data_IF_354424834032
#
_entry.id   IF_354424834032
#
_cell.length_a   1.000
_cell.length_b   1.000
_cell.length_c   1.000
_cell.angle_alpha   90.00
_cell.angle_beta   90.00
_cell.angle_gamma   90.00
#
_symmetry.space_group_name_H-M   'P 1'
#
loop_
_entity.id
_entity.type
_entity.pdbx_description
1 polymer ?
#
# COMPACT_ATOMS: atom_id res chain seq x y z
N UNK A 1 -38.37 14.14 -17.35
CA UNK A 1 -37.69 12.91 -17.66
C UNK A 1 -35.90 13.84 -18.03
N UNK A 2 -35.32 14.06 -16.76
CA UNK A 2 -33.84 14.55 -16.79
C UNK A 2 -33.07 13.80 -17.41
N UNK A 3 -32.45 14.70 -18.13
CA UNK A 3 -31.48 13.59 -18.93
C UNK A 3 -30.05 13.11 -18.25
N UNK A 4 -29.96 11.88 -18.53
CA UNK A 4 -28.57 10.43 -17.58
C UNK A 4 -27.78 11.31 -17.95
N UNK A 5 -26.95 11.84 -17.62
CA UNK A 5 -25.60 12.27 -17.76
C UNK A 5 -25.03 11.43 -17.79
N UNK A 6 -23.86 11.49 -18.70
CA UNK A 6 -23.64 10.05 -18.86
C UNK A 6 -22.34 9.91 -17.94
N UNK A 7 -21.63 8.57 -17.94
CA UNK A 7 -20.71 8.09 -16.58
C UNK A 7 -19.66 8.63 -16.27
N UNK A 8 -18.90 9.54 -15.60
CA UNK A 8 -17.83 10.18 -15.29
C UNK A 8 -16.64 9.35 -16.12
N UNK A 9 -15.83 9.68 -16.95
CA UNK A 9 -14.53 8.27 -17.36
C UNK A 9 -13.60 8.82 -16.74
N UNK A 10 -12.95 7.65 -15.96
CA UNK A 10 -11.51 8.19 -15.40
C UNK A 10 -10.23 6.82 -15.92
N UNK A 11 -9.50 7.71 -16.30
CA UNK A 11 -8.48 6.78 -16.64
C UNK A 11 -7.04 7.31 -15.54
N UNK A 12 -6.66 6.06 -14.91
CA UNK A 12 -5.71 6.07 -14.67
C UNK A 12 -4.14 5.72 -15.04
N UNK A 13 -3.27 6.05 -14.97
CA UNK A 13 -1.76 5.72 -15.65
C UNK A 13 -0.68 5.06 -14.48
N UNK A 14 -0.37 3.81 -15.02
CA UNK A 14 0.62 3.02 -13.69
C UNK A 14 -0.39 2.17 -12.92
N UNK A 15 -0.35 0.75 -13.24
CA UNK A 15 -0.57 -0.07 -12.21
C UNK A 15 -0.11 -0.50 -11.38
N UNK A 16 1.04 0.22 -10.87
CA UNK A 16 1.89 -0.25 -9.54
C UNK A 16 0.86 0.18 -8.25
N UNK A 17 1.20 -0.25 -7.03
CA UNK A 17 0.35 -0.24 -5.88
C UNK A 17 -0.56 1.26 -5.60
N UNK A 18 -0.28 2.20 -6.00
CA UNK A 18 -0.67 3.67 -5.90
C UNK A 18 -1.68 3.87 -6.96
N UNK A 19 -1.41 3.18 -8.11
CA UNK A 19 -2.73 3.21 -9.33
C UNK A 19 -3.54 2.33 -8.92
N UNK A 20 -2.81 0.66 -8.75
CA UNK A 20 -4.04 -0.26 -8.35
C UNK A 20 -5.15 0.60 -6.88
N UNK A 21 -4.32 0.80 -5.89
CA UNK A 21 -5.13 1.65 -4.83
C UNK A 21 -6.12 3.00 -5.20
N UNK A 22 -5.74 3.48 -6.32
CA UNK A 22 -6.44 4.93 -6.36
C UNK A 22 -7.46 4.16 -7.05
N UNK A 23 -7.58 3.15 -7.99
CA UNK A 23 -8.32 2.64 -8.81
C UNK A 23 -9.44 1.70 -8.25
N UNK A 24 -8.71 0.11 -7.34
CA UNK A 24 -9.78 0.55 -6.36
C UNK A 24 -10.58 0.94 -5.44
N UNK A 25 -10.03 1.96 -4.84
CA UNK A 25 -11.06 3.14 -3.77
C UNK A 25 -12.00 3.73 -4.69
N UNK A 26 -11.55 4.60 -5.92
CA UNK A 26 -12.80 5.25 -7.02
C UNK A 26 -13.81 4.22 -7.63
N UNK A 27 -13.14 2.83 -7.41
CA UNK A 27 -14.77 1.65 -8.25
C UNK A 27 -15.20 1.87 -6.64
N UNK A 28 -14.91 1.71 -5.57
CA UNK A 28 -15.32 1.62 -4.24
C UNK A 28 -16.30 3.24 -3.89
N UNK A 29 -15.95 3.91 -4.49
CA UNK A 29 -16.58 5.36 -4.34
C UNK A 29 -17.22 6.13 -5.33
N UNK A 30 -17.47 5.76 -6.25
CA UNK A 30 -17.49 6.18 -7.63
C UNK A 30 -17.97 5.02 -8.31
N UNK A 31 -19.46 4.26 -7.88
CA UNK A 31 -19.48 2.90 -8.54
C UNK A 31 -20.38 3.16 -10.01
N UNK A 32 -20.62 4.60 -10.24
CA UNK A 32 -21.36 4.90 -11.86
C UNK A 32 -20.00 5.35 -12.73
N UNK A 33 -18.83 5.56 -12.06
CA UNK A 33 -17.85 6.00 -12.86
C UNK A 33 -16.97 4.54 -13.81
N UNK A 34 -17.17 5.12 -15.37
CA UNK A 34 -16.31 4.30 -16.35
C UNK A 34 -14.66 4.56 -15.83
N UNK A 35 -13.66 3.22 -15.41
CA UNK A 35 -12.23 3.46 -15.08
C UNK A 35 -11.75 2.71 -15.23
N UNK A 36 -10.54 3.53 -16.16
CA UNK A 36 -9.77 2.60 -17.01
C UNK A 36 -8.51 2.38 -16.12
N UNK A 37 -7.90 1.51 -16.00
CA UNK A 37 -6.27 1.32 -15.56
C UNK A 37 -5.34 1.14 -16.85
N UNK A 38 -4.15 2.47 -17.36
CA UNK A 38 -3.39 1.82 -18.25
C UNK A 38 -1.88 1.73 -17.29
N UNK A 39 -1.52 0.78 -17.82
CA UNK A 39 0.11 0.23 -17.78
C UNK A 39 1.11 0.16 -18.77
N UNK A 40 2.26 0.13 -18.71
CA UNK A 40 3.85 0.09 -19.83
C UNK A 40 3.14 -1.61 -19.92
N UNK A 41 3.30 -2.30 -18.85
CA UNK A 41 3.66 -3.74 -18.51
C UNK A 41 2.15 -4.52 -19.23
N UNK A 42 2.27 -5.63 -20.17
CA UNK A 42 1.01 -5.79 -20.46
C UNK A 42 0.28 -6.57 -19.52
N UNK A 43 -1.11 -6.91 -19.26
CA UNK A 43 -2.40 -6.88 -18.15
C UNK A 43 -1.97 -8.47 -18.00
N UNK A 44 -1.20 -9.23 -18.27
CA UNK A 44 -1.18 -10.85 -18.21
C UNK A 44 0.10 -11.00 -17.51
N UNK A 45 1.15 -9.88 -17.39
CA UNK A 45 2.21 -10.10 -16.62
C UNK A 45 2.56 -10.38 -15.43
N UNK A 46 2.91 -11.55 -15.06
CA UNK A 46 2.45 -12.57 -14.15
C UNK A 46 4.09 -11.31 -13.31
N UNK A 47 3.67 -10.89 -11.92
CA UNK A 47 4.09 -9.94 -11.18
C UNK A 47 4.87 -10.61 -9.63
N UNK A 48 4.18 -12.02 -9.47
CA UNK A 48 3.98 -12.02 -8.19
C UNK A 48 5.66 -12.70 -7.59
N UNK A 49 6.61 -12.80 -8.74
CA UNK A 49 7.91 -13.18 -8.15
C UNK A 49 8.53 -12.41 -7.73
N UNK A 50 7.93 -10.92 -7.95
CA UNK A 50 8.91 -9.98 -7.97
C UNK A 50 9.47 -9.46 -6.31
N UNK A 51 10.64 -9.80 -5.82
CA UNK A 51 10.95 -9.81 -4.19
C UNK A 51 11.53 -8.56 -4.00
N UNK A 52 11.27 -7.19 -4.64
CA UNK A 52 11.56 -6.26 -3.97
C UNK A 52 11.12 -6.27 -2.54
N UNK A 53 11.44 -5.47 -1.73
CA UNK A 53 10.68 -5.40 -0.44
C UNK A 53 10.00 -3.90 0.08
N UNK A 54 8.81 -4.08 0.13
CA UNK A 54 7.59 -3.02 0.50
C UNK A 54 7.63 -2.75 2.58
N UNK A 55 8.05 -1.28 3.12
CA UNK A 55 7.14 -1.27 4.45
C UNK A 55 6.18 -0.27 4.00
N UNK A 56 4.92 -1.10 4.69
CA UNK A 56 3.94 -0.42 4.50
C UNK A 56 3.21 -0.29 6.04
N UNK A 57 2.78 1.23 5.65
CA UNK A 57 2.59 2.08 7.24
C UNK A 57 0.73 1.27 7.52
N UNK A 58 0.73 1.38 9.08
CA UNK A 58 -0.10 1.03 9.51
C UNK A 58 -1.81 1.59 8.91
N UNK A 59 -1.39 2.80 8.08
CA UNK A 59 -2.25 3.48 7.46
C UNK A 59 -2.44 2.91 5.98
N UNK A 60 -1.61 2.51 5.24
CA UNK A 60 -2.00 2.08 3.98
C UNK A 60 -2.36 1.00 4.41
N UNK A 61 -1.67 -0.32 5.33
CA UNK A 61 -2.38 -1.46 5.57
C UNK A 61 -3.94 -1.65 5.69
N UNK A 62 -4.43 -0.70 6.72
CA UNK A 62 -5.88 -0.37 6.62
C UNK A 62 -6.97 -0.35 5.60
N UNK A 63 -6.56 0.76 4.58
CA UNK A 63 -6.74 1.29 3.66
C UNK A 63 -7.12 -0.26 2.78
N UNK A 64 -5.91 -1.19 2.28
CA UNK A 64 -5.59 -2.27 1.72
C UNK A 64 -6.68 -3.12 2.34
N UNK A 65 -7.01 -3.70 3.84
CA UNK A 65 -7.62 -4.85 4.24
C UNK A 65 -9.24 -4.11 3.93
N UNK A 66 -9.79 -2.40 3.87
CA UNK A 66 -11.08 -2.41 4.01
C UNK A 66 -11.32 -2.20 2.34
N UNK A 67 -10.04 -2.36 1.04
CA UNK A 67 -10.39 -2.68 -0.43
C UNK A 67 -10.41 -3.97 -0.51
N UNK A 68 -10.25 -4.80 0.34
CA UNK A 68 -10.08 -6.77 0.59
C UNK A 68 -8.72 -6.80 -0.42
N UNK A 69 -7.67 -6.33 -0.52
CA UNK A 69 -6.84 -6.02 -1.22
C UNK A 69 -4.98 -6.52 -0.62
N UNK A 70 -4.97 -6.92 0.74
CA UNK A 70 -4.04 -6.76 2.04
C UNK A 70 -3.82 -8.25 1.86
N UNK A 71 -2.97 -8.78 1.36
CA UNK A 71 -2.53 -9.95 1.67
C UNK A 71 -1.80 -10.55 2.84
N UNK A 72 -2.94 -10.46 4.01
CA UNK A 72 -1.93 -10.77 5.59
C UNK A 72 -1.10 -12.16 5.63
N UNK A 73 -1.11 -13.27 4.80
CA UNK A 73 -0.51 -14.00 4.97
C UNK A 73 1.07 -14.04 3.88
N UNK A 74 0.95 -12.80 4.02
CA UNK A 74 2.31 -12.78 3.02
C UNK A 74 3.35 -11.51 3.73
N UNK A 75 2.96 -10.84 4.48
CA UNK A 75 3.09 -9.84 5.21
C UNK A 75 3.90 -10.11 7.00
N UNK A 76 4.87 -9.75 6.92
CA UNK A 76 5.55 -9.49 8.26
C UNK A 76 4.93 -8.18 9.11
N UNK A 77 4.42 -8.51 10.04
CA UNK A 77 4.02 -7.48 11.01
C UNK A 77 5.18 -6.43 11.45
N UNK A 78 5.53 -5.03 11.48
CA UNK A 78 6.15 -4.38 12.16
C UNK A 78 5.67 -3.99 13.60
N UNK A 79 6.23 -4.12 14.63
CA UNK A 79 5.68 -4.28 15.98
C UNK A 79 6.79 -3.26 16.53
N UNK A 80 7.57 -2.91 16.50
CA UNK A 80 8.82 -1.89 17.25
C UNK A 80 9.46 -1.24 15.62
N UNK A 81 9.86 0.17 16.25
CA UNK A 81 11.07 0.90 15.42
C UNK A 81 11.87 1.60 16.04
N UNK A 82 12.88 1.19 15.92
CA UNK A 82 14.18 1.77 16.63
C UNK A 82 14.86 3.15 15.31
N UNK A 83 14.61 4.09 15.93
CA UNK A 83 15.52 5.41 14.99
C UNK A 83 16.25 5.80 16.01
N UNK A 84 18.25 5.84 15.70
CA UNK A 84 19.00 6.45 16.48
C UNK A 84 20.11 7.31 14.94
N UNK A 85 20.54 8.52 15.99
CA UNK A 85 20.88 8.80 14.88
C UNK A 85 22.06 8.80 15.60
N UNK A 86 23.37 8.70 14.49
CA UNK A 86 24.42 9.11 14.54
C UNK A 86 25.26 10.44 14.71
N UNK A 87 25.94 10.00 15.92
CA UNK A 87 27.03 11.76 16.45
C UNK A 87 27.04 12.68 15.31
N UNK A 88 26.96 14.15 15.84
CA UNK A 88 27.21 14.60 15.02
C UNK A 88 28.68 14.91 14.40
N UNK A 89 30.12 13.83 15.62
CA UNK A 89 31.04 14.46 15.13
C UNK A 89 32.12 13.06 15.86
N UNK A 90 33.06 12.44 15.46
CA UNK A 90 34.11 11.64 16.30
C UNK A 90 34.27 11.89 18.06
N UNK A 91 34.30 12.95 18.02
CA UNK A 91 34.37 13.91 19.66
C UNK A 91 33.21 14.10 20.41
N UNK A 92 31.81 13.28 19.69
CA UNK A 92 30.96 13.38 20.69
C UNK A 92 30.90 12.58 21.81
N UNK A 93 31.16 12.75 23.22
CA UNK A 93 30.64 12.21 24.03
C UNK A 93 29.32 11.85 24.71
N UNK A 94 28.39 12.31 24.10
CA UNK A 94 26.91 11.97 24.61
C UNK A 94 26.45 10.68 24.32
N UNK A 95 25.03 10.40 24.91
CA UNK A 95 25.14 9.14 24.90
C UNK A 95 24.50 9.44 23.67
N UNK A 96 23.91 8.36 22.44
CA UNK A 96 23.08 8.66 21.53
C UNK A 96 21.83 8.74 20.97
N UNK A 97 21.17 9.97 20.30
CA UNK A 97 19.58 9.80 20.77
C UNK A 97 19.31 8.59 20.15
N UNK A 98 18.16 8.23 20.78
CA UNK A 98 17.65 7.17 19.90
C UNK A 98 16.14 7.27 20.35
N UNK A 99 15.11 6.84 20.07
CA UNK A 99 14.23 6.65 19.63
C UNK A 99 13.24 5.05 19.54
N UNK A 100 12.71 5.10 20.59
CA UNK A 100 11.92 3.45 20.34
C UNK A 100 10.18 3.57 20.11
N UNK A 101 9.76 3.49 19.06
CA UNK A 101 8.09 3.51 18.94
C UNK A 101 7.58 1.76 18.97
N UNK A 102 6.84 1.42 19.77
CA UNK A 102 6.40 0.75 19.83
C UNK A 102 5.05 0.16 19.40
N UNK A 103 4.54 -0.38 18.78
CA UNK A 103 2.56 -0.74 18.49
C UNK A 103 1.81 -1.04 19.69
N UNK A 104 2.36 -1.30 20.83
CA UNK A 104 1.90 -1.95 21.93
C UNK A 104 1.73 -0.09 22.95
N UNK A 105 2.54 0.90 22.39
CA UNK A 105 2.39 1.78 23.09
C UNK A 105 1.07 2.73 22.57
N UNK A 106 0.65 2.44 21.30
CA UNK A 106 -0.87 2.70 21.09
C UNK A 106 -1.42 2.25 20.92
N UNK A 107 -1.55 1.04 21.90
CA UNK A 107 -2.94 0.35 22.13
C UNK A 107 -2.91 -0.28 20.73
N UNK A 108 -2.04 -0.49 19.23
CA UNK A 108 -2.44 -1.28 18.28
C UNK A 108 -1.12 -2.70 18.24
N UNK A 109 -1.73 -3.46 17.33
CA UNK A 109 -0.87 -5.08 16.97
C UNK A 109 0.37 -4.36 15.84
N UNK A 110 0.43 -3.78 15.21
CA UNK A 110 1.05 -3.02 14.37
C UNK A 110 1.66 -1.94 13.97
N UNK A 111 3.01 -1.61 13.89
CA UNK A 111 2.85 -0.34 13.02
C UNK A 111 3.11 -0.30 11.35
N UNK A 112 2.74 -1.15 11.25
CA UNK A 112 3.00 -1.44 9.52
C UNK A 112 3.09 -2.83 9.21
N UNK A 113 3.36 -3.47 8.21
CA UNK A 113 3.83 -4.22 7.70
C UNK A 113 4.61 -4.52 6.91
N UNK A 114 5.85 -5.49 6.54
CA UNK A 114 6.90 -5.28 5.24
C UNK A 114 6.11 -6.90 4.66
N UNK A 115 5.99 -6.86 2.91
CA UNK A 115 6.02 -7.57 2.14
C UNK A 115 6.47 -7.59 0.70
N UNK A 116 6.54 -8.38 0.06
CA UNK A 116 7.33 -8.13 -0.86
C UNK A 116 6.49 -7.23 -2.08
N UNK A 117 7.23 -6.70 -3.14
CA UNK A 117 5.93 -6.32 -4.09
C UNK A 117 5.28 -7.00 -4.65
N UNK A 118 6.08 -7.94 -5.52
CA UNK A 118 5.04 -9.11 -6.15
C UNK A 118 3.85 -9.36 -5.44
N UNK A 119 3.76 -10.23 -4.32
CA UNK A 119 2.60 -10.20 -3.14
C UNK A 119 1.55 -9.30 -2.70
N UNK A 120 2.39 -7.90 -3.06
CA UNK A 120 1.21 -6.79 -2.78
C UNK A 120 0.64 -6.57 -4.45
N UNK A 121 1.44 -6.41 -5.32
CA UNK A 121 0.54 -6.31 -6.81
C UNK A 121 -0.26 -7.44 -7.26
N UNK A 122 0.19 -8.36 -6.80
CA UNK A 122 -0.72 -9.52 -7.85
C UNK A 122 -1.75 -9.56 -6.45
N UNK A 123 -2.01 -9.51 -5.05
CA UNK A 123 -2.90 -9.47 -4.35
C UNK A 123 -4.20 -8.23 -4.63
N UNK A 124 -3.80 -6.84 -5.03
CA UNK A 124 -4.14 -6.07 -5.59
C UNK A 124 -4.65 -5.99 -6.77
N UNK A 125 -4.08 -6.62 -7.84
CA UNK A 125 -4.47 -6.73 -9.40
C UNK A 125 -5.66 -7.72 -9.21
N UNK A 126 -5.35 -8.74 -8.40
CA UNK A 126 -6.75 -10.06 -8.40
C UNK A 126 -7.99 -9.56 -7.58
N UNK A 127 -8.02 -8.38 -6.70
CA UNK A 127 -9.02 -7.49 -6.74
C UNK A 127 -9.77 -6.70 -8.03
N UNK A 128 -9.09 -6.43 -8.32
CA UNK A 128 -9.26 -5.26 -9.48
C UNK A 128 -9.97 -6.21 -10.88
N UNK A 129 -9.41 -7.30 -10.91
CA UNK A 129 -9.72 -7.86 -11.87
C UNK A 129 -10.93 -8.65 -12.24
N UNK A 130 -11.41 -9.18 -10.49
CA UNK A 130 -12.41 -9.35 -10.02
C UNK A 130 -13.65 -8.63 -9.66
N UNK A 131 -13.25 -7.24 -10.12
CA UNK A 131 -14.59 -6.30 -9.72
C UNK A 131 -15.60 -5.80 -10.79
#
# INVERSE_FOLDING_TARGET
>A
MSPTQPPLKIGIVGAGPAGLALALLAAKRLPQADITLFDARPADKDVSADPRALAMSLGSVQMLQRLNAWPADRAQPITEVLVSQAPPTLQWHGLPAELRLRASDLGADMLGAVLHYGSLVSAMLQVWLDA
#
